data_IF_544539551529
#
_entry.id   IF_544539551529
#
_cell.length_a   1.000
_cell.length_b   1.000
_cell.length_c   1.000
_cell.angle_alpha   90.00
_cell.angle_beta   90.00
_cell.angle_gamma   90.00
#
_symmetry.space_group_name_H-M   'P 1'
#
loop_
_entity.id
_entity.type
_entity.pdbx_description
1 polymer ?
#
# COMPACT_ATOMS: atom_id res chain seq x y z
N UNK A 1 -2.63 -3.16 1.59
CA UNK A 1 -4.31 -2.52 1.59
C UNK A 1 -4.61 -2.90 3.19
N UNK A 2 -4.51 -1.74 3.70
CA UNK A 2 -4.51 -1.94 5.76
C UNK A 2 -4.64 -0.57 5.95
N UNK A 3 -5.19 0.00 7.06
CA UNK A 3 -5.03 1.35 7.80
C UNK A 3 -5.15 2.14 6.95
N UNK A 4 -3.72 2.44 7.34
CA UNK A 4 -3.48 4.27 6.19
C UNK A 4 -3.33 3.37 4.30
N UNK A 5 -3.01 2.61 4.30
CA UNK A 5 -3.21 2.00 2.72
C UNK A 5 -4.22 1.38 2.04
N UNK A 6 -5.35 2.20 2.29
CA UNK A 6 -6.20 1.45 1.93
C UNK A 6 -6.27 0.82 0.08
N UNK A 7 -6.04 1.55 -0.85
CA UNK A 7 -5.31 0.75 -1.87
C UNK A 7 -4.42 -0.02 -1.90
N UNK A 8 -4.17 -0.59 -3.16
CA UNK A 8 -2.73 -1.74 -2.25
C UNK A 8 -1.90 -0.78 -2.86
N UNK A 9 -0.63 -1.17 -2.33
CA UNK A 9 0.93 -0.49 -2.29
C UNK A 9 1.35 -0.58 -3.50
N UNK A 10 1.91 0.25 -3.75
CA UNK A 10 2.82 0.80 -4.74
C UNK A 10 4.65 0.25 -4.53
N UNK A 11 4.85 -0.72 -3.31
CA UNK A 11 5.50 -0.77 -2.61
C UNK A 11 5.68 -2.29 -1.96
N UNK A 12 6.95 -3.23 -2.11
CA UNK A 12 7.06 -4.36 -0.74
C UNK A 12 7.74 -3.91 0.20
N UNK A 13 7.39 -5.17 0.92
CA UNK A 13 8.00 -4.74 2.25
C UNK A 13 8.75 -5.83 2.44
N UNK A 14 10.23 -5.12 2.72
CA UNK A 14 11.59 -5.82 3.18
C UNK A 14 11.63 -5.76 4.75
N UNK A 15 11.13 -7.14 5.14
CA UNK A 15 11.35 -7.55 6.98
C UNK A 15 12.65 -8.12 7.15
N UNK A 16 13.29 -7.41 8.16
CA UNK A 16 14.47 -8.50 9.37
C UNK A 16 14.11 -9.13 10.16
N UNK A 17 14.57 -10.27 10.36
CA UNK A 17 14.32 -11.33 11.91
C UNK A 17 15.44 -9.89 12.95
N UNK A 18 14.74 -9.38 13.80
CA UNK A 18 15.26 -8.55 14.51
C UNK A 18 16.21 -9.24 15.43
N UNK A 19 16.36 -10.58 15.78
CA UNK A 19 16.99 -11.19 16.70
C UNK A 19 18.40 -11.43 17.29
N UNK A 20 19.21 -10.78 16.09
CA UNK A 20 20.74 -10.97 16.47
C UNK A 20 21.57 -9.77 15.69
N UNK A 21 22.37 -9.05 16.33
CA UNK A 21 23.08 -8.15 16.05
C UNK A 21 22.57 -6.27 16.49
N UNK A 22 24.07 -5.48 16.52
CA UNK A 22 23.94 -4.39 16.52
C UNK A 22 23.62 -3.71 14.83
N UNK A 23 22.58 -2.82 14.09
CA UNK A 23 22.08 -2.29 13.41
C UNK A 23 23.25 -1.19 12.65
N UNK A 24 23.93 -2.98 11.72
CA UNK A 24 25.31 -2.26 11.23
C UNK A 24 24.62 -3.11 9.32
N UNK A 25 23.90 -3.71 9.28
CA UNK A 25 23.53 -3.83 7.90
C UNK A 25 23.14 -2.68 7.35
N UNK A 26 24.08 -1.85 5.82
CA UNK A 26 23.45 -0.78 4.99
C UNK A 26 22.02 -1.70 3.86
N UNK A 27 21.08 -0.94 3.64
CA UNK A 27 20.66 -1.11 1.89
C UNK A 27 21.60 -0.49 1.41
N UNK A 28 21.96 -1.16 0.51
CA UNK A 28 22.70 -0.88 -0.89
C UNK A 28 22.05 -0.66 -1.82
N UNK A 29 22.52 0.06 -2.68
CA UNK A 29 22.20 0.71 -4.30
C UNK A 29 21.74 -0.63 -4.91
N UNK A 30 20.72 -0.57 -5.65
CA UNK A 30 20.58 -2.14 -6.29
C UNK A 30 21.07 -1.95 -7.85
N UNK A 31 21.39 -0.70 -8.21
CA UNK A 31 22.21 -0.46 -9.50
C UNK A 31 22.65 1.16 -9.49
N UNK A 32 23.69 1.38 -10.54
CA UNK A 32 24.40 2.62 -10.61
C UNK A 32 23.40 3.48 -10.99
N UNK A 33 23.60 4.95 -10.22
CA UNK A 33 22.58 5.62 -10.77
C UNK A 33 22.51 6.99 -9.55
N UNK A 34 21.65 7.73 -9.21
CA UNK A 34 22.08 9.18 -8.54
C UNK A 34 21.05 9.23 -7.37
N UNK A 35 21.19 9.56 -6.25
CA UNK A 35 20.34 9.93 -5.00
C UNK A 35 19.72 11.57 -5.71
N UNK A 36 18.30 11.58 -6.42
CA UNK A 36 17.94 13.01 -6.61
C UNK A 36 17.42 13.20 -5.37
N UNK A 37 16.66 12.67 -4.91
CA UNK A 37 16.07 13.23 -3.48
C UNK A 37 15.85 12.79 -1.93
N UNK A 38 15.92 13.14 -0.89
CA UNK A 38 15.99 12.43 0.35
C UNK A 38 15.07 13.63 0.81
N UNK A 39 14.00 12.58 1.81
CA UNK A 39 13.14 13.12 2.71
C UNK A 39 13.25 12.57 4.21
N UNK A 40 13.21 13.61 4.74
CA UNK A 40 13.33 13.21 6.53
C UNK A 40 12.07 13.62 7.33
N UNK A 41 11.50 12.50 7.41
CA UNK A 41 9.96 12.39 8.35
C UNK A 41 10.53 12.57 9.70
N UNK A 42 9.05 12.69 10.31
CA UNK A 42 9.40 12.52 11.84
C UNK A 42 10.22 10.85 12.41
N UNK A 43 10.92 11.05 13.27
CA UNK A 43 11.71 9.79 13.80
C UNK A 43 11.04 8.40 13.68
N UNK A 44 10.78 7.39 13.95
CA UNK A 44 10.69 6.38 14.14
C UNK A 44 10.71 5.75 15.47
N UNK A 45 9.42 5.20 16.60
CA UNK A 45 9.86 5.12 17.64
C UNK A 45 9.59 3.42 17.85
N UNK A 46 10.76 2.62 18.28
CA UNK A 46 10.53 0.87 18.41
C UNK A 46 9.59 0.76 19.13
N UNK A 47 8.75 -0.15 18.36
CA UNK A 47 7.34 -0.45 19.26
C UNK A 47 7.46 -1.33 20.77
N UNK A 48 8.72 -1.96 20.57
CA UNK A 48 9.11 -3.32 21.50
C UNK A 48 10.38 -2.10 23.18
N UNK A 49 10.64 -1.14 22.30
CA UNK A 49 11.40 -0.07 23.41
C UNK A 49 11.46 1.34 23.25
N UNK A 50 10.78 2.14 23.66
CA UNK A 50 10.12 3.18 22.92
C UNK A 50 11.42 4.55 23.87
N UNK A 51 12.88 4.01 23.98
CA UNK A 51 14.02 4.88 23.83
C UNK A 51 14.88 4.60 22.80
N UNK A 52 14.24 3.64 22.47
CA UNK A 52 15.03 2.93 20.68
C UNK A 52 14.09 4.47 19.47
N UNK A 53 14.85 5.27 19.19
CA UNK A 53 14.48 6.18 18.18
C UNK A 53 15.43 6.35 16.59
N UNK A 54 14.85 5.81 15.44
CA UNK A 54 16.08 6.18 14.44
C UNK A 54 15.04 7.22 13.28
N UNK A 55 16.05 7.93 12.55
CA UNK A 55 15.34 8.67 11.28
C UNK A 55 14.58 7.53 10.44
N UNK A 56 13.65 8.70 9.97
CA UNK A 56 12.78 8.00 9.05
C UNK A 56 12.85 8.75 7.47
N UNK A 57 13.72 7.93 6.94
CA UNK A 57 14.35 8.45 6.01
C UNK A 57 13.61 7.85 4.22
N UNK A 58 12.78 8.98 3.44
CA UNK A 58 12.49 8.30 1.85
C UNK A 58 13.66 8.81 0.93
N UNK A 59 13.97 8.07 0.38
CA UNK A 59 15.15 8.10 -0.63
C UNK A 59 14.62 7.78 -2.41
N UNK A 60 15.03 8.45 -3.30
CA UNK A 60 14.43 8.68 -4.35
C UNK A 60 16.26 7.86 -5.04
N UNK A 61 16.12 7.17 -5.74
CA UNK A 61 17.57 6.63 -6.72
C UNK A 61 16.93 6.98 -8.40
N UNK A 62 17.44 7.64 -9.29
CA UNK A 62 17.51 7.74 -10.53
C UNK A 62 18.32 6.97 -11.29
N UNK A 63 17.86 6.09 -12.09
CA UNK A 63 18.91 5.20 -12.97
C UNK A 63 19.31 5.73 -14.09
N UNK A 64 17.97 6.04 -14.80
CA UNK A 64 17.88 6.71 -15.90
C UNK A 64 16.86 7.45 -15.98
N UNK A 65 16.42 8.58 -17.14
CA UNK A 65 15.38 9.51 -17.29
C UNK A 65 14.12 9.30 -17.01
N UNK A 66 13.61 7.70 -17.24
CA UNK A 66 12.43 7.10 -16.71
C UNK A 66 12.61 5.89 -15.58
N UNK A 67 14.15 5.79 -15.01
CA UNK A 67 13.75 4.62 -14.27
C UNK A 67 14.05 4.87 -12.84
N UNK A 68 13.32 4.89 -11.61
CA UNK A 68 13.70 5.02 -10.49
C UNK A 68 13.80 3.97 -9.38
N UNK A 69 14.37 3.94 -8.41
CA UNK A 69 13.90 2.96 -7.19
C UNK A 69 13.52 4.21 -6.23
N UNK A 70 12.80 3.63 -5.13
CA UNK A 70 12.44 4.43 -3.91
C UNK A 70 12.18 3.27 -2.74
N UNK A 71 13.32 3.67 -2.01
CA UNK A 71 13.24 3.68 -0.40
C UNK A 71 12.40 4.00 0.36
N UNK A 72 11.44 3.80 1.66
CA UNK A 72 11.09 4.41 2.21
C UNK A 72 11.15 3.33 3.60
N UNK A 73 11.33 4.16 5.11
CA UNK A 73 11.88 3.82 6.26
C UNK A 73 13.15 3.39 6.08
N UNK A 74 13.94 3.98 5.87
CA UNK A 74 15.30 4.10 6.01
C UNK A 74 15.63 4.71 7.23
N UNK A 75 16.99 4.53 7.90
CA UNK A 75 17.58 4.92 8.85
C UNK A 75 18.45 5.89 9.07
N UNK A 76 19.57 6.33 9.44
CA UNK A 76 20.92 6.77 9.53
C UNK A 76 21.57 6.63 7.69
N UNK A 77 21.32 7.80 6.98
CA UNK A 77 22.34 7.38 5.76
C UNK A 77 23.99 6.90 6.20
N UNK A 78 24.37 6.65 4.84
CA UNK A 78 25.85 6.18 4.97
C UNK A 78 26.69 7.17 4.81
N UNK A 79 27.97 7.42 5.48
CA UNK A 79 28.39 8.36 5.68
C UNK A 79 28.95 9.46 4.34
N UNK A 80 29.09 8.79 2.89
CA UNK A 80 28.96 9.05 2.18
C UNK A 80 27.51 9.87 1.52
N UNK A 81 26.80 9.58 1.78
CA UNK A 81 25.63 10.19 1.39
C UNK A 81 25.79 11.67 2.29
N UNK A 82 25.73 11.29 3.78
CA UNK A 82 25.30 12.21 4.30
C UNK A 82 27.06 13.90 4.19
N UNK A 83 28.00 12.62 4.02
CA UNK A 83 29.10 13.95 3.36
C UNK A 83 28.97 14.57 2.29
N UNK A 84 27.73 13.97 1.73
CA UNK A 84 27.33 15.30 0.13
C UNK A 84 25.75 15.73 0.19
N UNK A 85 25.17 15.24 1.61
CA UNK A 85 23.93 15.99 1.73
C UNK A 85 23.80 17.30 2.57
N UNK A 86 25.00 16.72 3.88
CA UNK A 86 25.08 17.47 4.78
C UNK A 86 23.83 16.70 5.41
N UNK A 87 23.48 17.22 7.12
CA UNK A 87 22.33 16.93 7.96
C UNK A 87 20.85 17.73 7.51
N UNK A 88 20.22 16.66 7.51
CA UNK A 88 18.86 16.88 6.94
C UNK A 88 17.51 16.90 7.99
N UNK A 89 17.01 17.90 8.42
CA UNK A 89 16.42 18.15 9.42
C UNK A 89 14.92 17.25 9.52
N UNK A 90 14.27 16.75 10.25
CA UNK A 90 13.40 16.16 10.57
C UNK A 90 11.90 16.91 9.86
N UNK A 91 11.07 16.45 9.14
CA UNK A 91 10.25 16.74 8.45
C UNK A 91 10.06 18.09 6.88
N UNK A 92 11.09 17.92 6.72
CA UNK A 92 12.45 18.02 5.30
C UNK A 92 13.14 17.21 4.56
N UNK A 93 13.51 17.91 3.76
CA UNK A 93 13.67 17.57 2.25
C UNK A 93 14.89 18.01 1.50
N UNK A 94 15.67 17.57 1.34
CA UNK A 94 16.45 17.65 0.50
C UNK A 94 17.10 17.20 -1.18
N UNK A 95 17.10 17.83 -1.88
CA UNK A 95 16.92 17.60 -3.25
C UNK A 95 17.88 18.11 -4.21
N UNK A 96 18.71 17.28 -4.79
CA UNK A 96 19.50 17.30 -6.12
C UNK A 96 19.53 18.46 -7.45
N UNK A 97 18.13 19.24 -7.18
CA UNK A 97 18.19 20.33 -7.96
C UNK A 97 18.61 21.42 -6.79
N UNK A 98 19.02 21.55 -5.97
CA UNK A 98 20.06 22.40 -4.84
C UNK A 98 20.88 22.28 -4.70
N UNK A 99 21.66 21.06 -5.08
CA UNK A 99 22.99 20.49 -4.60
C UNK A 99 23.42 19.26 -6.09
N UNK A 100 24.66 18.96 -6.11
CA UNK A 100 24.54 17.94 -6.98
C UNK A 100 24.04 16.89 -6.18
N UNK A 101 23.60 16.20 -7.42
CA UNK A 101 23.29 14.43 -6.92
C UNK A 101 24.45 13.48 -6.46
N UNK A 102 23.61 12.66 -5.53
CA UNK A 102 25.23 12.15 -4.85
C UNK A 102 25.25 10.58 -5.96
N UNK A 103 26.22 10.57 -6.95
CA UNK A 103 26.31 9.43 -7.27
C UNK A 103 26.26 8.12 -6.78
N UNK A 104 25.81 6.91 -7.01
CA UNK A 104 25.91 5.40 -6.19
C UNK A 104 26.26 4.96 -7.32
N UNK A 105 26.83 3.83 -6.67
CA UNK A 105 27.33 2.36 -7.95
C UNK A 105 26.50 1.38 -7.07
N UNK A 106 26.24 0.26 -8.04
CA UNK A 106 25.38 -0.83 -7.56
C UNK A 106 26.59 -1.65 -6.51
N UNK A 107 25.73 -2.04 -5.18
CA UNK A 107 25.90 -2.24 -4.02
C UNK A 107 26.91 -1.23 -3.07
N UNK A 108 26.77 -0.16 -3.49
CA UNK A 108 27.33 1.17 -2.63
C UNK A 108 25.93 0.95 -1.40
N UNK A 109 26.65 1.27 0.04
CA UNK A 109 25.89 1.50 1.17
C UNK A 109 24.80 2.66 0.88
N UNK A 110 23.54 3.25 1.19
CA UNK A 110 22.94 4.09 1.37
C UNK A 110 22.02 4.38 2.45
N UNK A 111 22.00 3.90 3.21
CA UNK A 111 21.11 3.90 4.75
C UNK A 111 21.25 3.14 5.04
N UNK A 112 20.97 3.32 6.70
CA UNK A 112 20.73 1.50 7.48
C UNK A 112 19.21 1.13 7.39
N UNK A 113 18.64 0.16 7.88
CA UNK A 113 17.35 0.15 8.06
C UNK A 113 16.45 1.11 8.93
N UNK A 114 15.65 1.32 8.62
CA UNK A 114 14.94 2.49 10.13
C UNK A 114 14.07 1.29 10.65
N UNK A 115 14.50 0.73 11.57
CA UNK A 115 13.64 -0.64 12.73
C UNK A 115 13.84 -2.10 11.62
N UNK A 116 12.60 -2.31 12.31
CA UNK A 116 12.28 -4.07 11.85
C UNK A 116 12.21 -4.24 10.21
N UNK A 117 12.13 -3.02 9.31
CA UNK A 117 11.87 -3.20 7.52
C UNK A 117 12.02 -2.05 7.52
N UNK A 118 11.61 -1.89 5.48
CA UNK A 118 11.52 -0.53 4.89
C UNK A 118 10.94 -0.94 3.93
N UNK A 119 10.08 -0.12 3.10
CA UNK A 119 9.45 -0.05 1.82
C UNK A 119 9.93 -0.17 0.86
N UNK A 120 10.30 -0.90 -0.44
CA UNK A 120 11.03 -1.06 -1.71
C UNK A 120 9.86 -0.83 -2.67
N UNK A 121 10.05 -0.47 -3.83
CA UNK A 121 9.41 0.09 -5.30
C UNK A 121 10.51 0.37 -5.82
N UNK A 122 10.10 0.00 -7.37
CA UNK A 122 10.30 -0.03 -8.76
C UNK A 122 9.92 1.25 -9.56
N UNK A 123 9.54 1.78 -10.35
CA UNK A 123 9.15 2.83 -11.30
C UNK A 123 9.61 3.06 -12.59
N UNK A 124 9.27 2.94 -13.69
CA UNK A 124 9.40 3.16 -15.00
C UNK A 124 8.18 3.71 -15.18
N UNK A 125 8.61 5.14 -15.55
CA UNK A 125 7.56 5.88 -16.36
C UNK A 125 7.69 5.86 -18.02
N UNK A 126 7.98 5.05 -18.40
CA UNK A 126 7.40 4.89 -19.86
C UNK A 126 6.49 3.54 -19.39
N UNK A 127 6.24 3.11 -18.51
CA UNK A 127 4.88 2.30 -18.18
C UNK A 127 3.86 2.76 -17.53
N UNK A 128 2.81 2.36 -18.22
CA UNK A 128 1.40 2.98 -17.34
C UNK A 128 0.70 1.92 -16.94
N UNK A 129 -0.07 1.53 -15.86
CA UNK A 129 -0.44 1.05 -15.27
C UNK A 129 -2.02 0.88 -15.95
N UNK A 130 -2.56 0.02 -15.69
CA UNK A 130 -4.67 -0.47 -16.49
C UNK A 130 -5.54 -0.18 -14.88
N UNK A 131 -5.14 1.14 -14.39
CA UNK A 131 -6.45 2.02 -13.78
C UNK A 131 -7.06 2.20 -14.56
N UNK A 132 -8.52 2.22 -14.47
CA UNK A 132 -9.94 2.88 -14.96
C UNK A 132 -8.99 4.66 -15.05
N UNK A 133 -9.05 4.77 -14.39
CA UNK A 133 -8.87 6.77 -14.18
C UNK A 133 -7.39 6.56 -13.81
N UNK A 134 -6.58 6.84 -13.84
CA UNK A 134 -4.78 6.93 -13.69
C UNK A 134 -4.89 8.12 -13.10
N UNK A 135 -5.53 9.61 -13.70
CA UNK A 135 -5.61 10.74 -12.98
C UNK A 135 -5.86 11.19 -11.25
N UNK A 136 -6.61 10.16 -11.48
CA UNK A 136 -6.93 9.95 -9.45
C UNK A 136 -6.39 10.04 -8.71
N UNK A 137 -4.88 9.24 -9.22
CA UNK A 137 -3.46 9.13 -8.87
C UNK A 137 -2.34 10.65 -8.72
N UNK A 138 -3.16 11.65 -9.33
CA UNK A 138 -1.64 12.56 -9.41
C UNK A 138 -0.99 12.90 -8.04
N UNK A 139 -1.55 13.00 -6.94
CA UNK A 139 -0.98 13.27 -5.20
C UNK A 139 -0.06 12.42 -5.32
N UNK A 140 -0.07 11.10 -6.28
CA UNK A 140 1.04 9.73 -5.90
C UNK A 140 1.49 9.60 -7.30
N UNK A 141 1.64 10.40 -7.94
CA UNK A 141 1.91 10.35 -9.66
C UNK A 141 2.73 9.27 -9.94
N UNK A 142 3.64 9.04 -8.84
CA UNK A 142 4.25 7.63 -9.43
C UNK A 142 3.71 6.36 -9.39
N UNK A 143 3.13 5.87 -8.72
CA UNK A 143 1.87 4.87 -8.43
C UNK A 143 1.74 4.41 -9.96
N UNK A 144 1.36 5.06 -11.04
CA UNK A 144 1.15 4.68 -11.93
C UNK A 144 2.20 3.94 -13.26
N UNK A 145 3.27 4.27 -12.38
CA UNK A 145 4.34 4.09 -13.33
C UNK A 145 4.81 2.25 -12.38
N UNK A 146 4.36 2.14 -11.34
CA UNK A 146 4.89 1.02 -10.73
C UNK A 146 5.34 -0.36 -11.22
N UNK A 147 6.18 -1.29 -11.24
CA UNK A 147 6.61 -2.43 -12.00
C UNK A 147 7.15 -3.22 -11.12
N UNK A 148 7.19 -4.64 -11.66
CA UNK A 148 7.72 -5.78 -10.95
C UNK A 148 9.62 -5.84 -10.77
N UNK A 149 9.85 -5.23 -9.69
CA UNK A 149 11.24 -5.17 -9.41
C UNK A 149 12.34 -6.19 -9.92
N UNK A 150 11.36 -7.36 -9.38
CA UNK A 150 12.44 -8.65 -10.00
C UNK A 150 12.53 -8.63 -11.49
N UNK A 151 11.93 -8.33 -12.45
CA UNK A 151 12.01 -8.51 -13.68
C UNK A 151 13.71 -7.83 -14.43
N UNK A 152 14.01 -6.90 -13.14
CA UNK A 152 14.70 -6.57 -13.64
C UNK A 152 16.48 -7.05 -13.02
N UNK A 153 16.42 -8.14 -12.09
CA UNK A 153 17.52 -8.36 -11.77
C UNK A 153 18.41 -10.01 -12.28
N UNK A 154 19.35 -10.41 -12.49
CA UNK A 154 19.88 -11.25 -13.47
C UNK A 154 20.43 -12.30 -12.44
N UNK A 155 20.38 -13.31 -13.00
CA UNK A 155 20.71 -14.87 -11.37
C UNK A 155 21.90 -14.66 -10.96
N UNK A 156 22.34 -15.36 -9.95
CA UNK A 156 21.56 -16.12 -9.21
C UNK A 156 20.29 -14.79 -8.06
N UNK A 157 20.83 -13.36 -8.11
CA UNK A 157 20.23 -12.53 -7.79
C UNK A 157 18.35 -12.80 -7.63
N UNK A 158 18.21 -12.72 -8.82
CA UNK A 158 16.45 -12.80 -9.21
C UNK A 158 15.86 -13.76 -8.08
N UNK A 159 16.47 -15.03 -8.25
CA UNK A 159 16.32 -16.59 -7.66
C UNK A 159 16.35 -16.14 -5.98
N UNK A 160 17.60 -15.63 -5.34
CA UNK A 160 17.32 -15.55 -4.24
C UNK A 160 16.67 -14.30 -3.52
N UNK A 161 16.15 -13.28 -4.18
CA UNK A 161 15.00 -12.48 -3.78
C UNK A 161 13.81 -13.39 -4.37
N UNK A 162 13.11 -13.82 -5.00
CA UNK A 162 12.10 -14.50 -5.07
C UNK A 162 11.81 -15.67 -4.55
N UNK A 163 13.16 -15.99 -3.75
CA UNK A 163 13.00 -17.57 -2.37
C UNK A 163 12.27 -16.34 -1.44
N UNK A 164 12.69 -15.08 -0.81
CA UNK A 164 12.22 -14.82 -0.12
C UNK A 164 10.57 -14.27 -0.01
N UNK A 165 10.18 -14.12 -1.41
CA UNK A 165 8.93 -13.51 -1.25
C UNK A 165 7.94 -14.47 -0.99
N UNK A 166 6.92 -14.13 0.51
CA UNK A 166 6.11 -15.08 1.04
C UNK A 166 4.66 -15.24 0.02
N UNK A 167 4.62 -14.52 -1.29
CA UNK A 167 3.71 -14.95 -1.84
C UNK A 167 4.16 -15.91 -3.30
N UNK A 168 3.24 -17.04 -3.48
CA UNK A 168 3.61 -18.22 -3.98
C UNK A 168 3.39 -18.05 -5.74
N UNK A 169 1.89 -16.56 -5.91
CA UNK A 169 1.06 -16.91 -7.21
C UNK A 169 1.68 -15.74 -7.94
N UNK A 170 1.62 -16.47 -9.16
CA UNK A 170 1.80 -14.82 -10.32
C UNK A 170 1.08 -13.38 -10.35
N UNK A 171 1.23 -12.73 -10.31
CA UNK A 171 2.46 -11.77 -10.56
C UNK A 171 3.52 -12.13 -8.97
N UNK A 172 4.56 -12.60 -8.94
CA UNK A 172 5.18 -12.78 -7.37
C UNK A 172 5.07 -11.45 -6.83
N UNK A 173 5.64 -10.19 -7.22
CA UNK A 173 5.29 -9.09 -6.69
C UNK A 173 4.07 -8.18 -6.31
N UNK A 174 3.05 -9.22 -6.71
CA UNK A 174 1.76 -8.27 -6.77
C UNK A 174 1.31 -7.40 -8.15
N UNK A 175 0.14 -7.23 -7.98
CA UNK A 175 -0.11 -5.81 -8.66
C UNK A 175 -1.15 -4.69 -7.69
N UNK A 176 -1.47 -3.40 -8.47
CA UNK A 176 -2.13 -2.55 -7.60
C UNK A 176 -3.13 -1.85 -8.42
N UNK A 177 -3.60 -2.50 -9.52
CA UNK A 177 -4.44 -2.23 -10.75
C UNK A 177 -5.21 -2.82 -10.84
N UNK A 178 -6.10 -3.50 -10.00
CA UNK A 178 -7.38 -4.58 -9.52
C UNK A 178 -8.61 -4.10 -9.79
N UNK A 179 -8.54 -2.63 -10.97
CA UNK A 179 -9.67 -2.02 -11.85
C UNK A 179 -10.82 -2.92 -13.00
N UNK A 180 -11.64 -3.06 -12.95
CA UNK A 180 -12.26 -3.87 -14.09
C UNK A 180 -13.52 -3.00 -14.01
N UNK A 181 -13.59 -2.30 -15.56
CA UNK A 181 -14.34 -1.43 -15.81
C UNK A 181 -15.43 -2.60 -16.10
N UNK A 182 -16.97 -1.41 -15.54
CA UNK A 182 -18.30 -2.01 -15.90
C UNK A 182 -18.65 -3.09 -14.23
N UNK A 183 -17.20 -3.15 -13.10
CA UNK A 183 -17.53 -3.99 -12.00
C UNK A 183 -16.86 -3.31 -10.45
N UNK A 184 -17.82 -4.16 -9.68
CA UNK A 184 -16.97 -3.20 -8.65
C UNK A 184 -15.75 -3.62 -7.52
N UNK A 185 -15.10 -4.44 -8.52
CA UNK A 185 -13.62 -4.36 -8.20
C UNK A 185 -12.29 -3.85 -8.81
N UNK A 186 -11.90 -3.34 -7.82
CA UNK A 186 -10.57 -1.94 -7.87
C UNK A 186 -10.77 -0.84 -6.71
N UNK A 187 -10.12 0.20 -7.02
CA UNK A 187 -9.85 1.12 -6.21
C UNK A 187 -11.44 1.88 -6.60
N UNK A 188 -11.91 2.48 -5.05
CA UNK A 188 -13.17 3.68 -5.17
C UNK A 188 -12.72 4.75 -4.67
N UNK A 189 -13.52 5.47 -4.68
CA UNK A 189 -13.39 7.06 -3.66
C UNK A 189 -14.75 7.76 -3.68
N UNK A 190 -14.78 8.31 -2.41
CA UNK A 190 -15.97 8.89 -2.18
C UNK A 190 -16.57 9.70 -2.87
N UNK A 191 -17.83 10.42 -3.53
CA UNK A 191 -18.30 11.11 -4.14
C UNK A 191 -18.07 12.64 -3.43
N UNK A 192 -17.47 13.63 -4.26
CA UNK A 192 -16.86 14.60 -3.76
C UNK A 192 -15.43 14.70 -3.56
N UNK A 193 -14.82 13.26 -3.39
CA UNK A 193 -13.48 13.45 -2.74
C UNK A 193 -12.88 12.69 -4.08
N UNK A 194 -11.62 13.33 -4.72
CA UNK A 194 -11.61 13.04 -5.52
C UNK A 194 -9.87 12.42 -5.56
N UNK A 195 -10.04 11.01 -5.63
CA UNK A 195 -8.75 10.38 -5.80
C UNK A 195 -7.43 10.79 -4.47
N UNK A 196 -6.37 10.72 -4.92
CA UNK A 196 -5.05 10.75 -4.26
C UNK A 196 -4.60 12.48 -3.56
N UNK A 197 -5.75 12.82 -4.48
CA UNK A 197 -5.37 14.64 -4.31
C UNK A 197 -5.53 15.29 -2.98
N UNK A 198 -4.65 16.18 -2.65
CA UNK A 198 -4.51 16.75 -0.98
C UNK A 198 -6.08 17.25 -1.34
N UNK A 199 -6.44 17.41 -0.23
CA UNK A 199 -7.67 18.14 0.18
C UNK A 199 -7.43 19.18 1.01
N UNK A 200 -7.86 20.70 0.05
CA UNK A 200 -8.20 21.53 0.80
C UNK A 200 -8.67 21.75 2.68
N UNK A 201 -7.24 22.14 3.03
CA UNK A 201 -7.50 22.42 4.22
C UNK A 201 -6.16 21.78 5.32
N UNK A 202 -5.20 20.74 4.17
CA UNK A 202 -3.97 19.87 4.52
C UNK A 202 -4.28 19.70 6.79
N UNK A 203 -4.34 18.60 6.43
CA UNK A 203 -4.32 17.82 7.94
C UNK A 203 -5.29 16.30 7.80
N UNK A 204 -6.03 16.02 6.88
CA UNK A 204 -6.89 14.91 7.17
C UNK A 204 -6.76 13.57 7.13
N UNK A 205 -6.58 12.22 7.26
CA UNK A 205 -6.58 10.72 6.78
C UNK A 205 -6.73 10.69 5.40
N UNK A 206 -6.04 11.09 4.32
CA UNK A 206 -6.55 11.18 3.28
C UNK A 206 -7.14 10.26 2.35
N UNK A 207 -6.49 9.40 3.19
CA UNK A 207 -7.33 7.76 2.79
C UNK A 207 -8.60 7.26 3.08
N UNK A 208 -9.16 7.94 4.28
CA UNK A 208 -10.83 7.68 4.90
C UNK A 208 -11.87 7.65 4.03
N UNK A 209 -11.38 8.38 2.77
CA UNK A 209 -12.52 8.48 1.98
C UNK A 209 -12.14 7.54 0.32
N UNK A 210 -10.93 6.53 0.81
CA UNK A 210 -10.97 5.92 -0.52
C UNK A 210 -11.89 4.17 -0.35
N UNK A 211 -11.63 3.56 -0.93
CA UNK A 211 -12.43 2.10 -0.75
C UNK A 211 -11.91 0.62 -1.86
N UNK A 212 -11.31 0.07 -1.19
CA UNK A 212 -10.72 -1.08 -2.22
C UNK A 212 -11.65 -2.21 -2.08
N UNK A 213 -12.13 -2.86 -3.14
CA UNK A 213 -12.71 -4.60 -3.53
C UNK A 213 -11.99 -5.28 -4.21
N UNK A 214 -10.96 -5.72 -3.68
CA UNK A 214 -9.73 -6.24 -4.17
C UNK A 214 -9.36 -8.23 -4.26
N UNK A 215 -7.93 -8.26 -4.32
CA UNK A 215 -7.62 -10.00 -3.19
C UNK A 215 -6.57 -9.18 -2.96
N UNK A 216 -6.10 -10.47 -1.79
CA UNK A 216 -5.11 -10.46 -1.02
C UNK A 216 -3.49 -10.10 -1.10
N UNK A 217 -2.55 -9.51 -1.01
CA UNK A 217 -1.51 -9.57 -1.76
C UNK A 217 -0.23 -10.65 -1.74
N UNK A 218 -0.85 -11.54 -0.35
CA UNK A 218 -0.53 -12.65 -0.83
C UNK A 218 -1.07 -14.51 -1.67
N UNK A 219 -2.50 -14.26 -1.08
CA UNK A 219 -3.32 -14.87 -1.95
C UNK A 219 -4.07 -14.62 -2.78
N UNK A 220 -3.96 -14.63 -4.27
CA UNK A 220 -4.95 -13.44 -5.32
C UNK A 220 -6.14 -14.21 -5.25
N UNK A 221 -6.36 -15.63 -4.76
CA UNK A 221 -7.86 -16.10 -4.87
C UNK A 221 -8.78 -15.42 -3.94
N UNK A 222 -8.30 -14.86 -2.41
CA UNK A 222 -8.57 -14.78 -1.34
C UNK A 222 -9.49 -12.67 -1.85
N UNK A 223 -10.68 -12.92 -1.34
CA UNK A 223 -11.21 -11.78 -1.87
C UNK A 223 -11.33 -10.67 -0.75
N UNK A 224 -10.44 -9.37 -0.65
CA UNK A 224 -10.09 -8.05 0.43
C UNK A 224 -11.86 -7.24 0.28
N UNK A 225 -11.69 -6.96 1.24
CA UNK A 225 -12.40 -5.13 1.32
C UNK A 225 -12.06 -4.50 1.84
N UNK A 226 -11.38 -3.49 1.66
CA UNK A 226 -10.46 -2.53 2.81
C UNK A 226 -10.93 -1.13 2.32
N UNK A 227 -11.51 -1.06 3.87
CA UNK A 227 -12.24 0.99 3.65
C UNK A 227 -11.76 1.36 4.85
N UNK A 228 -11.32 2.85 4.26
CA UNK A 228 -11.04 3.82 4.42
C UNK A 228 -11.62 4.36 6.03
N UNK A 229 -12.92 4.85 5.89
CA UNK A 229 -13.80 5.50 7.14
C UNK A 229 -13.83 4.66 7.99
N UNK A 230 -14.53 4.90 8.87
CA UNK A 230 -14.58 4.40 10.43
C UNK A 230 -16.43 3.53 9.85
N UNK A 231 -15.65 2.28 10.18
CA UNK A 231 -17.05 1.11 9.45
C UNK A 231 -17.98 1.36 10.85
N UNK A 232 -17.36 1.26 12.40
CA UNK A 232 -18.07 1.08 13.57
C UNK A 232 -17.78 -0.31 14.06
N UNK A 233 -16.50 -0.83 13.29
CA UNK A 233 -16.26 -2.27 13.62
C UNK A 233 -15.14 -2.04 14.32
N UNK A 234 -14.95 -2.63 15.49
CA UNK A 234 -13.95 -2.29 17.12
C UNK A 234 -12.82 -3.50 16.36
N UNK A 235 -11.96 -2.73 15.16
CA UNK A 235 -11.35 -3.96 15.00
C UNK A 235 -10.26 -4.21 16.48
N UNK A 236 -9.99 -3.60 16.95
CA UNK A 236 -9.15 -3.81 18.12
C UNK A 236 -9.27 -5.30 18.54
N UNK A 237 -11.19 -5.32 19.17
CA UNK A 237 -11.38 -6.34 20.14
C UNK A 237 -11.70 -7.58 18.78
N UNK A 238 -12.30 -7.25 17.82
CA UNK A 238 -12.88 -8.30 17.12
C UNK A 238 -12.14 -8.52 15.81
N UNK A 239 -10.81 -7.85 15.32
CA UNK A 239 -10.02 -8.30 14.30
C UNK A 239 -8.62 -7.29 14.62
N UNK A 240 -7.86 -7.40 15.60
CA UNK A 240 -6.74 -6.64 16.11
C UNK A 240 -5.71 -6.94 14.67
N UNK A 241 -5.97 -7.68 13.52
CA UNK A 241 -4.86 -7.76 11.90
C UNK A 241 -5.87 -7.01 10.77
N UNK A 242 -7.03 -7.01 10.96
CA UNK A 242 -7.25 -6.17 9.87
C UNK A 242 -7.20 -4.75 9.75
N UNK A 243 -7.79 -4.43 10.35
CA UNK A 243 -7.07 -2.53 10.47
C UNK A 243 -7.95 -2.00 8.87
N UNK A 244 -8.95 -2.20 9.11
CA UNK A 244 -9.99 -1.94 7.81
C UNK A 244 -9.73 -2.56 6.44
N UNK A 245 -9.00 -3.71 6.61
CA UNK A 245 -9.08 -4.67 5.40
C UNK A 245 -9.50 -6.15 5.85
N UNK A 246 -10.74 -6.20 5.40
CA UNK A 246 -11.52 -7.67 6.02
C UNK A 246 -11.56 -8.64 4.97
N UNK A 247 -11.74 -9.62 5.52
CA UNK A 247 -12.00 -11.62 5.11
C UNK A 247 -13.47 -11.38 4.58
N UNK A 248 -13.83 -11.78 3.64
CA UNK A 248 -15.27 -12.40 3.23
C UNK A 248 -15.89 -13.67 3.04
N UNK A 249 -17.02 -13.68 3.86
CA UNK A 249 -17.79 -15.18 4.57
C UNK A 249 -17.51 -16.11 3.16
N UNK A 250 -16.85 -17.28 3.25
CA UNK A 250 -17.11 -18.03 1.48
C UNK A 250 -16.30 -17.49 0.17
N UNK A 251 -15.64 -16.76 0.20
CA UNK A 251 -15.00 -15.77 -0.39
C UNK A 251 -15.61 -15.22 -1.34
N UNK A 252 -17.15 -15.00 -1.38
CA UNK A 252 -17.48 -14.46 -2.63
C UNK A 252 -18.96 -13.42 -2.16
N UNK A 253 -19.49 -13.39 -3.18
CA UNK A 253 -19.16 -13.27 -4.78
C UNK A 253 -17.67 -12.59 -5.12
N UNK A 254 -17.54 -12.84 -6.01
CA UNK A 254 -16.25 -12.33 -6.42
C UNK A 254 -16.36 -11.14 -7.11
N UNK A 255 -16.05 -10.00 -6.89
CA UNK A 255 -16.17 -8.60 -7.25
C UNK A 255 -15.91 -8.54 -8.71
N UNK A 256 -15.00 -8.97 -9.49
CA UNK A 256 -14.82 -9.07 -10.75
C UNK A 256 -16.17 -9.28 -11.32
N UNK A 257 -16.99 -10.40 -10.92
CA UNK A 257 -18.13 -10.06 -11.83
C UNK A 257 -19.62 -9.56 -11.59
N UNK A 258 -19.44 -8.91 -10.60
CA UNK A 258 -20.58 -7.90 -10.02
C UNK A 258 -21.03 -6.13 -10.85
N UNK A 259 -21.83 -6.14 -11.59
CA UNK A 259 -22.21 -5.22 -12.00
C UNK A 259 -23.74 -4.72 -12.08
N UNK A 260 -23.69 -3.63 -13.05
CA UNK A 260 -25.13 -3.06 -12.19
C UNK A 260 -26.21 -4.23 -12.85
N UNK A 261 -26.14 -4.88 -13.06
CA UNK A 261 -27.58 -6.15 -13.47
C UNK A 261 -27.43 -7.46 -11.98
N UNK A 262 -26.40 -7.07 -11.58
CA UNK A 262 -25.95 -7.82 -10.18
C UNK A 262 -27.36 -7.35 -8.65
N UNK A 263 -27.58 -6.07 -9.17
CA UNK A 263 -28.05 -5.85 -7.79
C UNK A 263 -27.74 -5.16 -6.79
N UNK A 264 -28.07 -5.20 -5.79
CA UNK A 264 -27.75 -5.44 -4.55
C UNK A 264 -27.08 -6.57 -4.09
N UNK A 265 -25.76 -6.33 -3.43
CA UNK A 265 -25.01 -7.45 -3.16
C UNK A 265 -24.43 -7.06 -1.66
N UNK A 266 -24.61 -8.09 -0.43
CA UNK A 266 -24.34 -8.35 1.09
C UNK A 266 -22.83 -9.09 0.92
N UNK A 267 -21.79 -8.62 1.33
CA UNK A 267 -20.77 -9.35 1.82
C UNK A 267 -20.86 -9.14 3.32
N UNK A 268 -20.60 -10.38 3.52
CA UNK A 268 -20.31 -10.55 5.27
C UNK A 268 -18.31 -10.45 5.67
N UNK A 269 -18.68 -9.38 5.99
CA UNK A 269 -17.31 -8.94 6.65
C UNK A 269 -16.94 -10.00 7.78
N UNK A 270 -15.64 -10.90 8.12
CA UNK A 270 -15.56 -11.40 8.36
C UNK A 270 -13.91 -11.10 9.25
N UNK A 271 -13.20 -11.64 10.14
CA UNK A 271 -11.61 -11.38 10.67
C UNK A 271 -11.00 -12.24 9.85
N UNK A 272 -9.66 -11.46 10.11
CA UNK A 272 -8.44 -12.80 9.20
C UNK A 272 -7.83 -13.82 10.54
N UNK A 273 -7.18 -14.52 9.86
CA UNK A 273 -6.37 -15.39 10.44
C UNK A 273 -4.88 -16.14 10.26
N UNK A 274 -4.60 -17.46 10.67
CA UNK A 274 -3.41 -17.79 9.95
C UNK A 274 -1.68 -17.34 9.96
N UNK A 275 -1.22 -17.62 9.14
CA UNK A 275 -0.23 -17.47 8.58
C UNK A 275 -0.37 -15.64 7.36
N UNK A 276 0.07 -14.83 8.22
CA UNK A 276 0.56 -13.46 7.59
C UNK A 276 -1.08 -13.26 7.65
N UNK A 277 -1.90 -13.61 8.29
CA UNK A 277 -3.52 -13.28 8.05
C UNK A 277 -3.87 -13.43 6.67
N UNK A 278 -3.83 -14.54 5.75
CA UNK A 278 -4.50 -14.67 4.88
C UNK A 278 -5.75 -15.67 5.16
N UNK A 279 -6.22 -15.83 5.99
CA UNK A 279 -6.89 -16.91 5.98
C UNK A 279 -8.36 -15.95 6.03
N UNK A 280 -9.64 -16.51 6.19
CA UNK A 280 -11.08 -16.36 6.52
C UNK A 280 -10.92 -16.51 7.86
N UNK A 281 -10.79 -15.65 8.92
CA UNK A 281 -11.47 -16.02 10.57
C UNK A 281 -12.51 -16.54 10.76
N UNK A 282 -12.45 -16.59 11.92
CA UNK A 282 -13.94 -17.12 12.27
C UNK A 282 -15.01 -16.12 12.76
N UNK A 283 -14.80 -14.99 13.37
CA UNK A 283 -15.79 -13.70 13.65
C UNK A 283 -16.40 -12.96 12.79
N UNK A 284 -17.79 -13.07 12.54
CA UNK A 284 -18.34 -12.61 11.57
C UNK A 284 -18.80 -10.56 12.54
N UNK A 285 -17.65 -9.96 11.12
CA UNK A 285 -17.81 -8.56 11.93
C UNK A 285 -19.04 -7.19 11.64
N UNK A 286 -19.45 -7.67 10.64
CA UNK A 286 -20.72 -7.03 9.82
C UNK A 286 -20.64 -7.45 8.43
N UNK A 287 -21.75 -6.62 7.98
CA UNK A 287 -22.06 -6.57 6.06
C UNK A 287 -21.92 -5.24 5.70
N UNK A 288 -21.10 -5.60 4.67
CA UNK A 288 -20.62 -4.38 3.12
C UNK A 288 -21.68 -4.92 2.23
N UNK A 289 -22.72 -3.44 2.52
CA UNK A 289 -23.69 -3.70 1.30
C UNK A 289 -22.53 -2.85 0.20
N UNK A 290 -22.97 -3.60 -1.06
CA UNK A 290 -22.41 -2.83 -2.53
C UNK A 290 -23.67 -2.86 -3.14
N UNK A 291 -23.98 -1.67 -4.57
CA UNK A 291 -24.49 -2.25 -5.68
C UNK A 291 -23.56 -1.14 -6.71
N UNK A 292 -23.45 -1.61 -7.73
CA UNK A 292 -23.09 -0.87 -8.94
C UNK A 292 -24.35 -0.09 -9.64
N UNK A 293 -23.92 1.17 -9.39
CA UNK A 293 -25.45 1.83 -10.29
C UNK A 293 -24.72 2.60 -11.45
N UNK A 294 -24.16 1.91 -12.10
CA UNK A 294 -23.45 1.87 -13.49
C UNK A 294 -22.67 3.42 -13.74
N UNK A 295 -21.96 3.68 -14.93
CA UNK A 295 -21.65 4.69 -14.91
C UNK A 295 -20.40 4.90 -14.15
N UNK A 296 -19.20 4.13 -13.72
CA UNK A 296 -18.62 4.20 -13.03
C UNK A 296 -18.87 4.61 -11.43
N UNK A 297 -20.07 4.08 -10.88
CA UNK A 297 -20.82 4.74 -9.44
C UNK A 297 -21.17 3.40 -8.46
N UNK A 298 -20.63 3.66 -7.31
CA UNK A 298 -21.16 2.41 -6.68
C UNK A 298 -21.67 3.20 -5.44
N UNK A 299 -23.15 2.87 -4.58
CA UNK A 299 -23.29 2.46 -3.84
C UNK A 299 -22.95 1.69 -2.58
N UNK A 300 -22.33 2.27 -1.36
CA UNK A 300 -22.13 1.23 -0.45
C UNK A 300 -22.40 1.47 1.20
N UNK A 301 -22.79 0.70 1.95
CA UNK A 301 -22.58 0.56 3.56
C UNK A 301 -22.30 -0.31 4.20
N UNK A 302 -21.66 -0.18 5.38
CA UNK A 302 -21.04 -1.06 6.38
C UNK A 302 -22.38 -1.22 7.86
N UNK A 303 -22.45 -1.94 8.08
CA UNK A 303 -23.61 -2.61 8.96
C UNK A 303 -23.11 -3.51 10.27
N UNK A 304 -22.12 -2.46 10.97
CA UNK A 304 -21.16 -3.23 12.19
C UNK A 304 -22.02 -4.32 12.66
N UNK A 305 -21.32 -5.75 13.14
CA UNK A 305 -22.30 -6.60 13.93
C UNK A 305 -23.68 -7.41 13.32
N UNK A 306 -23.81 -6.70 12.16
CA UNK A 306 -25.40 -7.66 11.63
C UNK A 306 -24.47 -8.39 10.47
N UNK A 307 -25.54 -9.69 10.60
CA UNK A 307 -25.74 -10.43 9.18
C UNK A 307 -26.17 -10.12 8.02
N UNK A 308 -25.89 -10.67 6.77
CA UNK A 308 -26.72 -10.61 5.85
C UNK A 308 -28.26 -10.47 5.78
N UNK A 309 -28.88 -11.50 6.23
CA UNK A 309 -29.65 -11.66 6.34
C UNK A 309 -31.04 -10.76 7.56
N UNK A 310 -29.85 -10.43 8.44
CA UNK A 310 -30.83 -9.15 9.46
C UNK A 310 -30.39 -7.67 8.49
N UNK A 311 -29.91 -7.81 7.28
CA UNK A 311 -30.04 -6.58 6.98
C UNK A 311 -30.84 -6.52 5.43
N UNK A 312 -31.64 -5.42 5.21
CA UNK A 312 -32.99 -5.78 4.11
C UNK A 312 -32.16 -4.94 3.11
N UNK A 313 -31.65 -4.22 3.31
CA UNK A 313 -30.81 -3.16 2.54
C UNK A 313 -30.38 -1.75 2.58
N UNK A 314 -30.10 -1.24 1.95
CA UNK A 314 -29.37 0.42 1.85
C UNK A 314 -30.51 1.51 3.16
N UNK A 315 -29.86 1.78 4.32
CA UNK A 315 -30.69 2.89 4.74
C UNK A 315 -29.80 4.69 4.24
N UNK A 316 -30.50 5.21 5.15
CA UNK A 316 -30.18 6.60 4.37
C UNK A 316 -28.60 6.95 4.69
N UNK A 317 -28.04 6.40 5.41
CA UNK A 317 -26.41 6.49 5.92
C UNK A 317 -25.55 5.87 5.15
N UNK A 318 -26.29 5.08 3.54
CA UNK A 318 -25.64 4.87 2.24
C UNK A 318 -24.49 5.88 2.04
N UNK A 319 -23.42 5.49 1.39
CA UNK A 319 -22.48 6.79 0.95
C UNK A 319 -22.55 6.15 -0.57
N UNK A 320 -22.25 7.28 -1.73
CA UNK A 320 -21.68 6.94 -3.11
C UNK A 320 -20.50 7.15 -2.95
N UNK A 321 -19.84 6.21 -4.03
CA UNK A 321 -18.51 6.27 -4.65
C UNK A 321 -18.02 6.09 -5.92
N UNK A 322 -17.24 6.41 -6.56
CA UNK A 322 -16.74 6.99 -8.01
C UNK A 322 -15.57 6.48 -8.41
N UNK A 323 -15.23 6.28 -9.34
CA UNK A 323 -14.42 5.65 -10.36
C UNK A 323 -14.12 7.45 -11.22
#
# INVERSE_FOLDING_TARGET
MSASHVTPTDHLYVYRNVWEGEDTEYVLAPADGWIVSISSNEERIARWDSSITVPDHRIVIMHTCSFFTIFIHLGELAPDVMAHTGEISPDSKWYSIRSTPVPVKAGEPIAKMGLTGFDWSVHDTDTILDFVIPDHYEGENWKIHTVDPFQFFEEPLKSDLLSKVVREIEPRAGKIDYDIEGTIAGNWFQDGTVGYRVLEGGGGKYWEKHLTIAYDWIDPTKVRISIGLDTGINDEQDCNVCFGNYAVRGNGPDPATIGTESGLIKYELMSRTGLNNVEIGNTSLGTFLVQHLGNRTIRIEVIAGKLPDEVIGFSDASLIYRR
#
